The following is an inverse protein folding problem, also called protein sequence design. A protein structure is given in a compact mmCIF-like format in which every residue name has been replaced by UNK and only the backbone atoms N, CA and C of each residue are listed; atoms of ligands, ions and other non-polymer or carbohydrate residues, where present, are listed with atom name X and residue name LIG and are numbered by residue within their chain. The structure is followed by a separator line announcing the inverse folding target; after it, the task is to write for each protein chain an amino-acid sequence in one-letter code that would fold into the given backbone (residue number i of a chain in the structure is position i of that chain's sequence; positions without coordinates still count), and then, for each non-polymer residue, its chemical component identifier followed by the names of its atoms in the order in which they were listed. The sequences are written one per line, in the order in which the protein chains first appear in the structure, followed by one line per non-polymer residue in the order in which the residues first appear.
data_IF_024226419397
#
_entry.id   IF_024226419397
#
_cell.length_a   1.000
_cell.length_b   1.000
_cell.length_c   1.000
_cell.angle_alpha   90.00
_cell.angle_beta   90.00
_cell.angle_gamma   90.00
#
_symmetry.space_group_name_H-M   'P 1'
#
loop_
_entity.id
_entity.type
_entity.pdbx_description
1 polymer ?
#
# COMPACT_ATOMS: atom_id res chain seq x y z
N UNK A 1 4.82 -25.92 -10.10
CA UNK A 1 5.98 -24.80 -10.25
C UNK A 1 7.48 -25.29 -9.22
N UNK A 2 7.91 -25.44 -9.39
CA UNK A 2 9.17 -25.03 -8.44
C UNK A 2 9.25 -23.23 -7.63
N UNK A 3 9.20 -23.59 -6.59
CA UNK A 3 9.56 -22.99 -5.62
C UNK A 3 11.27 -21.74 -6.21
N UNK A 4 10.91 -20.50 -6.39
CA UNK A 4 12.43 -20.05 -6.00
C UNK A 4 12.87 -20.04 -5.13
N UNK A 5 14.11 -20.14 -5.34
CA UNK A 5 15.63 -20.05 -4.66
C UNK A 5 15.53 -18.62 -3.94
N UNK A 6 14.81 -18.24 -2.99
CA UNK A 6 15.37 -16.98 -1.90
C UNK A 6 16.40 -17.30 -1.14
N UNK A 7 16.91 -18.28 -0.69
CA UNK A 7 18.16 -18.18 0.40
C UNK A 7 19.13 -17.10 -0.31
N UNK A 8 19.13 -16.34 1.18
CA UNK A 8 20.37 -15.33 1.33
C UNK A 8 20.42 -14.02 0.18
N UNK A 9 18.96 -14.07 -0.03
CA UNK A 9 18.79 -12.73 -1.03
C UNK A 9 18.70 -11.57 -0.31
N UNK A 10 19.27 -10.67 0.16
CA UNK A 10 19.54 -9.14 1.05
C UNK A 10 18.12 -8.13 -0.19
N UNK A 11 16.85 -8.28 1.47
CA UNK A 11 15.95 -7.21 0.35
C UNK A 11 15.83 -5.98 1.79
N UNK A 12 14.99 -4.96 1.86
CA UNK A 12 14.12 -4.33 2.70
C UNK A 12 12.54 -4.13 2.71
N UNK A 13 12.48 -3.84 4.61
CA UNK A 13 10.96 -3.68 4.86
C UNK A 13 11.03 -2.27 4.03
N UNK A 14 9.93 -1.59 3.72
CA UNK A 14 9.54 -0.36 3.03
C UNK A 14 9.25 0.90 3.41
N UNK A 15 8.95 1.27 5.06
CA UNK A 15 8.95 2.25 5.71
C UNK A 15 10.25 3.04 5.97
N UNK A 16 10.35 3.72 5.26
CA UNK A 16 11.70 4.90 5.35
C UNK A 16 11.43 5.63 6.06
N UNK A 17 11.85 6.67 6.85
CA UNK A 17 12.21 8.15 7.56
C UNK A 17 12.74 9.07 6.73
N UNK A 18 12.17 9.01 5.32
CA UNK A 18 12.99 10.06 4.29
C UNK A 18 11.67 10.40 3.85
N UNK A 19 12.39 11.93 3.11
CA UNK A 19 11.28 12.58 2.63
C UNK A 19 11.72 12.76 0.94
N UNK A 20 12.42 12.91 0.58
CA UNK A 20 12.92 12.69 -0.34
C UNK A 20 13.34 11.13 -1.30
N UNK A 21 12.01 10.71 -1.78
CA UNK A 21 11.50 9.83 -2.42
C UNK A 21 12.61 9.38 -3.76
N UNK A 22 12.62 9.97 -4.79
CA UNK A 22 13.54 9.66 -5.75
C UNK A 22 15.06 9.34 -5.01
N UNK A 23 15.96 10.17 -4.82
CA UNK A 23 17.15 9.61 -4.20
C UNK A 23 17.00 8.34 -3.66
N UNK A 24 15.94 8.36 -2.62
CA UNK A 24 15.91 7.02 -1.76
C UNK A 24 15.94 5.54 -2.77
N UNK A 25 14.72 5.74 -3.53
CA UNK A 25 14.68 5.05 -4.87
C UNK A 25 15.62 4.14 -5.55
N UNK A 26 16.74 5.32 -5.70
CA UNK A 26 17.72 5.14 -6.63
C UNK A 26 19.32 4.48 -5.83
N UNK A 27 18.82 4.42 -4.82
CA UNK A 27 19.69 4.09 -3.22
C UNK A 27 19.14 2.46 -3.20
N UNK A 28 17.52 2.29 -3.21
CA UNK A 28 17.34 1.29 -3.07
C UNK A 28 17.87 0.40 -4.36
N UNK A 29 17.66 0.73 -5.52
CA UNK A 29 18.24 -0.29 -6.44
C UNK A 29 19.68 -0.53 -6.59
N UNK A 30 20.34 0.60 -6.00
CA UNK A 30 21.74 -0.16 -5.82
C UNK A 30 22.19 -0.83 -4.87
N UNK A 31 21.78 -0.41 -3.52
CA UNK A 31 22.08 -1.56 -2.53
C UNK A 31 21.35 -2.94 -2.07
N UNK A 32 20.12 -2.58 -3.15
CA UNK A 32 19.58 -4.11 -3.70
C UNK A 32 19.49 -4.32 -4.70
N UNK A 33 20.27 -4.73 -5.71
CA UNK A 33 20.12 -4.57 -7.54
C UNK A 33 18.98 -6.16 -7.67
N UNK A 34 19.52 -7.49 -6.61
CA UNK A 34 18.69 -8.97 -6.61
C UNK A 34 17.32 -8.63 -6.41
N UNK A 35 17.00 -7.94 -5.36
CA UNK A 35 15.11 -7.99 -4.81
C UNK A 35 15.14 -6.53 -4.59
N UNK A 36 14.82 -5.41 -5.28
CA UNK A 36 14.56 -3.76 -4.30
C UNK A 36 13.23 -4.31 -4.00
N UNK A 37 13.02 -3.23 -2.90
CA UNK A 37 11.72 -3.15 -2.57
C UNK A 37 11.38 -1.22 -2.55
N UNK A 38 10.11 -1.93 -3.32
CA UNK A 38 9.21 -0.07 -2.99
C UNK A 38 9.28 0.47 -1.78
N UNK A 39 9.79 1.83 -1.39
CA UNK A 39 9.66 2.67 -0.31
C UNK A 39 8.38 3.05 -0.08
N UNK A 40 8.02 3.12 1.05
CA UNK A 40 6.92 3.99 2.00
C UNK A 40 7.72 4.86 2.74
N UNK A 41 6.90 6.37 2.84
CA UNK A 41 7.11 7.76 3.29
C UNK A 41 6.63 8.26 4.22
N UNK A 42 6.25 7.60 5.12
CA UNK A 42 5.44 8.13 6.04
C UNK A 42 5.71 9.30 6.77
N UNK A 43 6.87 9.68 7.04
CA UNK A 43 7.58 11.07 7.28
C UNK A 43 7.32 12.25 6.00
N UNK A 44 7.11 11.64 5.07
CA UNK A 44 6.92 13.07 3.92
C UNK A 44 5.93 12.98 3.86
N UNK A 45 4.71 12.00 3.89
CA UNK A 45 3.57 12.54 3.74
C UNK A 45 2.74 11.02 4.99
N UNK A 46 1.98 11.83 5.34
CA UNK A 46 1.27 10.83 6.47
C UNK A 46 0.02 9.49 5.46
N UNK A 47 -0.24 9.71 4.53
CA UNK A 47 -0.54 9.01 3.40
C UNK A 47 0.07 7.80 3.14
N UNK A 48 1.35 8.13 3.34
CA UNK A 48 2.52 6.50 2.91
C UNK A 48 2.44 6.29 3.90
N UNK A 49 1.60 6.19 5.17
CA UNK A 49 1.52 5.12 5.99
C UNK A 49 1.04 3.73 5.67
N UNK A 50 1.48 2.48 6.69
CA UNK A 50 1.11 1.60 5.97
C UNK A 50 -0.31 1.17 5.51
N UNK A 51 -1.29 1.92 7.10
CA UNK A 51 -2.37 1.81 7.22
C UNK A 51 -3.34 2.48 5.75
N UNK A 52 -2.99 3.53 5.98
CA UNK A 52 -3.92 4.55 5.52
C UNK A 52 -3.67 4.37 3.95
N UNK A 53 -2.17 4.28 3.34
CA UNK A 53 -2.19 3.68 2.02
C UNK A 53 -2.85 2.92 1.03
N UNK A 54 -3.09 1.91 2.03
CA UNK A 54 -3.91 0.85 1.92
C UNK A 54 -5.33 1.27 1.70
N UNK A 55 -6.22 1.77 2.35
CA UNK A 55 -7.57 2.30 2.31
C UNK A 55 -8.14 3.57 1.53
N UNK A 56 -7.20 3.85 0.50
CA UNK A 56 -7.57 5.00 -0.30
C UNK A 56 -8.77 4.57 -1.44
N UNK A 57 -9.19 3.31 -1.23
CA UNK A 57 -10.41 2.73 -2.74
C UNK A 57 -11.07 1.79 -1.46
N UNK A 58 -10.91 2.00 -0.33
CA UNK A 58 -11.67 0.76 0.50
C UNK A 58 -13.20 1.41 0.87
N UNK A 59 -14.41 0.74 0.35
CA UNK A 59 -15.56 1.10 0.56
C UNK A 59 -15.70 1.78 2.39
N UNK A 60 -16.53 2.41 2.28
CA UNK A 60 -16.78 3.68 4.26
C UNK A 60 -15.39 4.35 4.71
N UNK A 61 -14.03 3.94 3.92
CA UNK A 61 -13.03 4.40 4.30
C UNK A 61 -13.04 6.45 4.26
N UNK A 62 -12.84 6.43 5.71
CA UNK A 62 -12.65 8.06 6.25
C UNK A 62 -11.17 8.31 6.32
N UNK A 63 -10.53 9.02 5.49
CA UNK A 63 -8.99 9.54 5.95
C UNK A 63 -8.89 11.03 5.97
N UNK A 64 -8.96 11.32 7.47
CA UNK A 64 -8.64 12.63 8.45
C UNK A 64 -7.61 12.96 8.05
N UNK A 65 -6.50 13.77 7.27
CA UNK A 65 -5.55 14.05 7.70
C UNK A 65 -4.92 15.11 8.28
N UNK A 66 -6.15 16.31 9.19
CA UNK A 66 -5.94 16.81 10.02
C UNK A 66 -5.71 16.33 11.07
N UNK A 67 -6.41 15.23 11.17
CA UNK A 67 -6.36 14.69 12.44
C UNK A 67 -5.60 12.91 12.41
N UNK A 68 -4.76 12.97 11.52
CA UNK A 68 -4.03 11.59 11.16
C UNK A 68 -4.25 10.63 11.79
N UNK A 69 -5.85 10.36 10.75
CA UNK A 69 -6.53 9.62 11.55
C UNK A 69 -7.72 8.55 10.35
N UNK A 70 -7.82 7.21 10.36
CA UNK A 70 -8.51 6.57 9.30
C UNK A 70 -9.31 5.56 10.42
N UNK A 71 -10.79 5.82 9.94
CA UNK A 71 -11.97 5.05 10.41
C UNK A 71 -12.81 5.20 9.20
N UNK A 72 -13.44 3.65 9.34
CA UNK A 72 -14.83 3.27 8.76
C UNK A 72 -16.17 3.50 9.04
N UNK A 73 -16.40 4.24 8.23
CA UNK A 73 -18.24 4.77 8.39
C UNK A 73 -19.21 4.07 7.88
N UNK A 74 -20.59 3.47 9.14
CA UNK A 74 -21.32 2.70 8.43
C UNK A 74 -23.01 3.14 8.12
N UNK A 75 -22.54 3.78 7.75
CA UNK A 75 -23.65 4.59 6.64
C UNK A 75 -24.53 4.35 5.90
N UNK A 76 -25.84 4.73 5.41
CA UNK A 76 -26.69 4.10 4.20
C UNK A 76 -25.93 4.45 2.67
N UNK A 77 -24.39 5.26 2.62
CA UNK A 77 -24.00 5.08 1.17
C UNK A 77 -23.35 3.95 1.10
N UNK A 78 -23.08 3.16 2.22
CA UNK A 78 -21.88 1.83 2.63
C UNK A 78 -22.19 0.86 0.95
N UNK A 79 -23.95 0.37 2.07
CA UNK A 79 -24.00 -0.62 1.19
C UNK A 79 -23.60 -0.35 -0.86
N UNK A 80 -24.48 0.88 -1.20
CA UNK A 80 -23.18 1.31 -2.49
C UNK A 80 -22.72 0.96 -2.97
N UNK A 81 -21.70 1.39 -2.01
CA UNK A 81 -19.84 1.38 -2.21
C UNK A 81 -19.23 0.28 -2.27
N UNK A 82 -20.25 -0.78 -1.30
CA UNK A 82 -20.06 -2.30 -1.22
C UNK A 82 -20.25 -3.13 -2.78
N UNK A 83 -21.44 -2.77 -3.35
CA UNK A 83 -21.64 -3.36 -4.45
C UNK A 83 -20.66 -2.85 -5.78
N UNK A 84 -20.54 -1.72 -5.76
CA UNK A 84 -19.65 -1.01 -6.60
C UNK A 84 -18.06 -1.72 -6.63
N UNK A 85 -17.37 -2.08 -5.41
CA UNK A 85 -16.64 -2.50 -5.16
C UNK A 85 -16.58 -3.89 -5.20
N UNK A 86 -17.44 -5.03 -5.11
CA UNK A 86 -17.65 -6.07 -5.39
C UNK A 86 -17.62 -6.47 -7.11
N UNK A 87 -18.75 -5.33 -7.59
CA UNK A 87 -18.74 -5.26 -9.01
C UNK A 87 -17.61 -5.39 -9.60
N UNK A 88 -16.29 -4.30 -9.42
CA UNK A 88 -15.30 -4.42 -9.91
C UNK A 88 -14.51 -5.34 -9.65
N UNK A 89 -14.81 -6.26 -8.59
CA UNK A 89 -13.58 -7.44 -8.21
C UNK A 89 -13.95 -8.66 -9.53
N UNK A 90 -15.53 -8.86 -10.04
CA UNK A 90 -15.48 -9.66 -10.30
C UNK A 90 -15.35 -9.23 -11.98
N UNK A 91 -15.61 -7.84 -12.52
CA UNK A 91 -15.02 -7.26 -13.53
C UNK A 91 -13.81 -7.42 -13.55
N UNK A 92 -12.79 -8.08 -13.35
CA UNK A 92 -11.47 -7.76 -12.73
C UNK A 92 -10.89 -6.34 -13.29
N UNK A 93 -11.64 -5.08 -12.75
CA UNK A 93 -11.01 -3.90 -13.34
C UNK A 93 -9.52 -3.57 -11.55
N UNK A 94 -8.75 -3.78 -12.70
CA UNK A 94 -7.10 -3.77 -11.43
C UNK A 94 -7.46 -2.12 -11.16
N UNK A 95 -7.09 -1.69 -12.08
CA UNK A 95 -7.36 0.46 -11.95
C UNK A 95 -8.23 0.30 -10.75
N UNK A 96 -9.49 0.03 -10.83
CA UNK A 96 -10.15 0.85 -9.56
C UNK A 96 -9.59 0.50 -8.38
N UNK A 97 -8.41 -0.53 -8.08
CA UNK A 97 -7.93 -0.87 -6.99
C UNK A 97 -5.83 0.29 -7.26
N UNK A 98 -6.12 0.48 -8.10
CA UNK A 98 -4.63 1.02 -7.96
C UNK A 98 -4.14 2.30 -6.86
N UNK A 99 -3.27 2.04 -6.23
CA UNK A 99 -2.94 3.72 -5.49
C UNK A 99 -2.37 4.27 -6.16
N UNK A 100 -2.79 5.61 -5.67
CA UNK A 100 -2.29 6.73 -6.65
C UNK A 100 -1.02 7.04 -5.92
N UNK A 101 -0.64 8.24 -6.59
CA UNK A 101 0.88 8.34 -6.31
C UNK A 101 0.86 9.78 -5.25
N UNK A 102 -0.28 9.71 -5.28
CA UNK A 102 -0.68 10.87 -3.66
C UNK A 102 -0.30 10.00 -2.06
N UNK A 103 -0.95 8.55 -2.36
CA UNK A 103 -0.88 7.32 -1.29
C UNK A 103 0.95 6.59 -1.22
N UNK A 104 1.15 6.64 -2.23
CA UNK A 104 2.54 5.43 -2.47
C UNK A 104 3.39 6.27 -3.60
N UNK A 105 3.74 7.57 -3.30
CA UNK A 105 4.91 8.67 -4.32
C UNK A 105 5.98 7.39 -4.25
N UNK A 106 6.68 6.89 -3.59
CA UNK A 106 7.37 5.93 -3.54
C UNK A 106 7.19 4.42 -4.54
N UNK A 107 5.95 4.17 -4.75
CA UNK A 107 5.89 3.12 -5.38
C UNK A 107 5.88 3.45 -6.84
N UNK A 108 5.47 4.69 -7.21
CA UNK A 108 5.15 5.30 -8.79
C UNK A 108 6.59 5.26 -9.11
N UNK A 109 7.31 5.96 -8.56
CA UNK A 109 8.76 5.99 -8.72
C UNK A 109 9.74 4.98 -9.08
N UNK A 110 9.38 3.92 -7.96
CA UNK A 110 10.32 2.70 -7.98
C UNK A 110 9.92 2.34 -9.61
N UNK A 111 8.58 1.68 -9.74
CA UNK A 111 7.67 2.05 -11.39
C UNK A 111 8.42 2.39 -12.43
N UNK A 112 8.48 3.70 -12.20
CA UNK A 112 9.41 4.36 -13.33
C UNK A 112 10.77 3.99 -13.70
N UNK A 113 11.89 3.54 -12.42
CA UNK A 113 12.72 3.18 -12.17
C UNK A 113 13.11 1.79 -13.08
N UNK A 114 12.22 0.31 -13.06
CA UNK A 114 12.43 -0.08 -13.53
C UNK A 114 12.57 -0.62 -15.07
N UNK A 115 11.96 -0.17 -15.79
CA UNK A 115 12.39 0.14 -17.14
C UNK A 115 13.59 0.63 -17.46
N UNK A 116 14.42 1.77 -17.02
CA UNK A 116 15.41 2.65 -16.95
C UNK A 116 16.59 1.43 -16.53
N UNK A 117 16.43 0.72 -16.23
CA UNK A 117 17.83 -0.18 -15.70
C UNK A 117 18.13 -1.09 -16.40
N UNK A 118 17.21 -1.64 -17.79
CA UNK A 118 17.92 -1.90 -18.92
C UNK A 118 18.18 -3.82 -18.59
N UNK A 119 19.35 -4.00 -18.98
CA UNK A 119 20.01 -4.87 -19.20
C UNK A 119 20.70 -5.11 -17.40
N UNK A 120 20.71 -4.14 -16.70
CA UNK A 120 20.44 -4.44 -15.22
C UNK A 120 19.40 -4.70 -14.14
N UNK A 121 18.43 -5.47 -14.86
CA UNK A 121 16.74 -5.77 -14.50
C UNK A 121 17.03 -6.01 -12.82
N UNK A 122 16.03 -6.07 -11.67
CA UNK A 122 16.41 -6.80 -10.61
C UNK A 122 15.42 -8.39 -11.02
N UNK A 123 16.43 -9.48 -10.76
CA UNK A 123 15.56 -10.45 -10.58
C UNK A 123 14.42 -10.94 -10.46
N UNK A 124 14.28 -9.90 -9.03
CA UNK A 124 12.56 -9.95 -8.55
C UNK A 124 12.32 -8.81 -7.91
N UNK A 125 11.58 -8.03 -7.71
CA UNK A 125 11.30 -7.26 -7.05
C UNK A 125 10.29 -7.60 -5.55
N UNK A 126 10.32 -6.47 -4.68
CA UNK A 126 9.38 -6.65 -3.45
C UNK A 126 8.26 -5.49 -3.36
N UNK A 127 7.41 -6.22 -2.95
CA UNK A 127 5.86 -5.48 -2.69
C UNK A 127 5.90 -5.97 -0.85
N UNK A 128 5.34 -5.25 -0.43
CA UNK A 128 4.03 -5.13 1.00
C UNK A 128 2.93 -4.80 1.26
N UNK A 129 2.31 -5.66 1.73
CA UNK A 129 0.82 -4.58 1.69
C UNK A 129 0.75 -5.28 3.72
N UNK A 130 0.08 -4.65 4.33
CA UNK A 130 -1.10 -4.53 6.09
C UNK A 130 -1.86 -5.97 5.51
N UNK A 131 -0.89 -6.98 6.23
CA UNK A 131 -2.46 -8.21 6.65
C UNK A 131 -3.55 -7.58 6.58
N UNK A 132 -4.86 -8.25 6.50
CA UNK A 132 -5.91 -7.76 6.89
C UNK A 132 -6.16 -8.30 8.51
N UNK A 133 -5.69 -8.93 8.91
CA UNK A 133 -5.70 -9.21 10.71
C UNK A 133 -5.29 -7.96 11.14
N UNK A 134 -4.04 -7.57 11.01
CA UNK A 134 -3.26 -6.40 11.01
C UNK A 134 -4.27 -4.75 10.95
N UNK A 135 -4.42 -4.87 9.73
CA UNK A 135 -5.11 -3.93 9.38
C UNK A 135 -6.75 -3.28 10.34
N UNK A 136 -7.56 -4.95 10.43
CA UNK A 136 -8.68 -4.62 11.18
C UNK A 136 -8.43 -4.19 12.43
N UNK A 137 -7.32 -4.94 13.36
CA UNK A 137 -7.23 -4.79 14.53
C UNK A 137 -6.98 -3.21 14.66
N UNK A 138 -6.02 -2.79 13.83
CA UNK A 138 -5.82 -1.43 14.00
C UNK A 138 -6.71 0.26 13.44
N UNK A 139 -7.25 -0.54 12.22
CA UNK A 139 -8.64 0.50 11.84
C UNK A 139 -9.48 0.23 13.02
N UNK A 140 -10.17 1.48 12.67
CA UNK A 140 -11.21 1.76 13.82
C UNK A 140 -12.72 2.05 12.95
N UNK A 141 -14.02 1.44 13.01
CA UNK A 141 -15.03 2.59 12.67
C UNK A 141 -15.48 3.69 13.04
N UNK A 142 -16.54 4.74 13.09
CA UNK A 142 -16.62 5.64 13.79
C UNK A 142 -16.92 6.00 15.07
N UNK A 143 -17.34 4.80 15.82
CA UNK A 143 -17.58 4.65 17.14
C UNK A 143 -16.08 4.00 18.09
N UNK A 144 -15.00 4.18 16.99
CA UNK A 144 -13.54 4.14 18.07
C UNK A 144 -13.79 2.36 18.39
N UNK A 145 -14.60 1.49 17.84
CA UNK A 145 -14.01 0.32 17.96
C UNK A 145 -13.46 -0.35 16.40
N UNK A 146 -12.44 -1.11 16.73
CA UNK A 146 -11.88 -2.34 16.15
C UNK A 146 -12.70 -3.21 14.82
N UNK A 147 -12.01 -2.47 13.28
CA UNK A 147 -12.98 -3.29 12.63
C UNK A 147 -12.77 -4.49 12.55
N UNK A 148 -12.43 -5.34 13.58
CA UNK A 148 -12.41 -6.83 13.67
C UNK A 148 -13.30 -7.56 14.49
N UNK A 149 -13.98 -6.29 15.43
CA UNK A 149 -15.28 -6.81 15.62
C UNK A 149 -16.84 -6.08 15.41
N UNK A 150 -16.29 -5.43 14.31
CA UNK A 150 -17.74 -4.75 13.51
C UNK A 150 -18.18 -5.85 12.27
N UNK A 151 -19.17 -6.26 12.62
CA UNK A 151 -19.33 -7.77 11.59
C UNK A 151 -20.13 -7.11 10.08
N UNK A 152 -20.28 -5.59 9.68
CA UNK A 152 -20.81 -4.97 8.43
C UNK A 152 -19.80 -4.21 7.97
N UNK A 153 -18.46 -4.26 8.42
CA UNK A 153 -17.14 -4.27 7.90
C UNK A 153 -16.26 -5.16 7.97
#
# INVERSE_FOLDING_TARGET
MKCPDFAAIPTVVGSFPHTEARSLVERIFSLFPDMPAWPQLPVRDWLESMYVQYSERLPGAVVDRAAQTIYFRSDEALAGELEAFYQALVDEDVERFAISPEYALGLHLFLESVPRLGGQRPKWVKGQVTGPFSFAMTVTDENKRSLAYNPEL
#
